data_IF_200653792104
#
_entry.id   IF_200653792104
#
_cell.length_a   1.000
_cell.length_b   1.000
_cell.length_c   1.000
_cell.angle_alpha   90.00
_cell.angle_beta   90.00
_cell.angle_gamma   90.00
#
_symmetry.space_group_name_H-M   'P 1'
#
loop_
_entity.id
_entity.type
_entity.pdbx_description
1 polymer ?
#
# COMPACT_ATOMS: atom_id res chain seq x y z
N UNK A 1 -4.76 -13.35 -44.44
CA UNK A 1 -3.21 -14.42 -43.67
C UNK A 1 -3.25 -13.07 -42.45
N UNK A 2 -3.15 -14.05 -40.77
CA UNK A 2 -2.64 -13.16 -39.95
C UNK A 2 -1.58 -11.92 -40.14
N UNK A 3 -0.97 -11.27 -39.51
CA UNK A 3 -0.29 -11.18 -38.38
C UNK A 3 0.07 -9.69 -37.95
N UNK A 4 0.10 -9.37 -36.58
CA UNK A 4 0.55 -8.71 -35.76
C UNK A 4 1.41 -7.20 -36.20
N UNK A 5 0.65 -6.09 -34.88
CA UNK A 5 1.76 -5.15 -34.97
C UNK A 5 1.33 -4.23 -33.77
N UNK A 6 0.67 -4.42 -32.81
CA UNK A 6 0.36 -3.96 -31.22
C UNK A 6 1.53 -3.66 -30.73
N UNK A 7 2.58 -2.77 -30.93
CA UNK A 7 3.81 -2.37 -30.07
C UNK A 7 2.96 -1.47 -29.17
N UNK A 8 2.37 -1.98 -28.13
CA UNK A 8 2.20 -1.26 -26.70
C UNK A 8 3.85 -0.76 -26.12
N UNK A 9 4.28 0.34 -26.29
CA UNK A 9 5.34 1.04 -26.16
C UNK A 9 5.17 1.08 -24.61
N UNK A 10 5.90 1.40 -23.71
CA UNK A 10 5.74 1.59 -21.73
C UNK A 10 5.27 3.21 -21.79
N UNK A 11 4.72 3.47 -22.86
CA UNK A 11 4.15 4.98 -22.22
C UNK A 11 2.50 5.11 -21.55
N UNK A 12 2.45 4.00 -20.20
CA UNK A 12 1.83 5.21 -19.26
C UNK A 12 2.43 5.98 -18.27
N UNK A 13 3.34 6.80 -18.95
CA UNK A 13 3.65 7.80 -18.33
C UNK A 13 2.42 8.81 -18.13
N UNK A 14 1.67 8.86 -17.65
CA UNK A 14 0.02 10.06 -17.23
C UNK A 14 1.22 11.35 -17.20
N UNK A 15 0.83 12.23 -17.55
CA UNK A 15 1.59 13.42 -18.05
C UNK A 15 1.09 14.05 -16.66
N UNK A 16 1.07 13.72 -15.79
CA UNK A 16 0.33 14.37 -14.09
C UNK A 16 1.37 14.22 -13.09
N UNK A 17 1.87 12.44 -12.97
CA UNK A 17 3.01 11.95 -12.33
C UNK A 17 3.31 12.78 -11.96
N UNK A 18 4.30 13.24 -12.74
CA UNK A 18 5.37 14.69 -11.69
C UNK A 18 5.09 15.66 -10.56
N UNK A 19 4.02 16.47 -10.96
CA UNK A 19 3.13 17.30 -10.16
C UNK A 19 2.18 16.68 -9.05
N UNK A 20 1.88 15.33 -8.79
CA UNK A 20 1.13 15.10 -7.51
C UNK A 20 2.52 13.98 -6.90
N UNK A 21 3.64 13.60 -7.34
CA UNK A 21 4.54 13.69 -6.84
C UNK A 21 5.65 15.03 -6.28
N UNK A 22 5.37 15.90 -6.87
CA UNK A 22 5.83 17.21 -6.43
C UNK A 22 5.20 17.91 -4.95
N UNK A 23 3.81 17.70 -5.05
CA UNK A 23 2.72 18.20 -4.41
C UNK A 23 2.74 17.54 -3.61
N UNK A 24 3.27 16.00 -2.76
CA UNK A 24 3.26 15.08 -1.71
C UNK A 24 4.55 15.16 -1.64
N UNK A 25 5.66 15.57 -2.05
CA UNK A 25 6.99 16.11 -1.75
C UNK A 25 7.13 17.24 -0.77
N UNK A 26 6.20 18.27 -1.52
CA UNK A 26 5.97 19.58 -0.62
C UNK A 26 5.31 20.00 0.51
N UNK A 27 3.99 19.12 0.58
CA UNK A 27 3.58 18.77 1.67
C UNK A 27 4.36 18.26 2.57
N UNK A 28 5.01 17.09 2.63
CA UNK A 28 5.62 16.60 3.72
C UNK A 28 6.82 17.36 4.27
N UNK A 29 7.32 18.26 3.19
CA UNK A 29 8.67 19.33 3.24
C UNK A 29 8.50 20.43 4.42
N UNK A 30 7.24 20.77 4.10
CA UNK A 30 6.07 21.87 4.52
C UNK A 30 5.69 21.38 6.63
N UNK A 31 5.42 20.40 6.17
CA UNK A 31 5.31 19.45 7.74
C UNK A 31 6.34 19.46 8.67
N UNK A 32 7.31 19.00 7.66
CA UNK A 32 8.77 19.28 8.59
C UNK A 32 9.27 19.96 9.25
N UNK A 33 9.51 20.74 8.26
CA UNK A 33 9.98 22.49 8.00
C UNK A 33 8.66 23.10 9.66
N UNK A 34 7.29 23.34 9.18
CA UNK A 34 6.79 23.55 10.22
C UNK A 34 7.03 23.29 11.90
N UNK A 35 7.06 22.02 11.62
CA UNK A 35 7.34 20.87 12.89
C UNK A 35 8.86 21.17 13.74
N UNK A 36 9.70 20.97 12.77
CA UNK A 36 11.41 21.91 13.22
C UNK A 36 11.71 22.55 14.00
N UNK A 37 10.15 23.47 14.54
CA UNK A 37 10.53 24.48 15.60
C UNK A 37 9.83 24.07 17.10
N UNK A 38 9.82 22.64 17.46
CA UNK A 38 9.47 22.22 18.21
C UNK A 38 10.42 20.89 17.95
N UNK A 39 11.44 20.30 18.82
CA UNK A 39 11.86 19.47 18.81
C UNK A 39 12.19 18.54 17.67
N UNK A 40 12.90 18.17 16.21
CA UNK A 40 12.56 17.81 14.87
C UNK A 40 12.69 16.19 15.57
N UNK A 41 12.98 15.53 15.95
CA UNK A 41 12.80 14.13 16.35
C UNK A 41 11.63 13.75 16.68
N UNK A 42 10.61 14.65 17.13
CA UNK A 42 9.34 14.31 18.09
C UNK A 42 8.10 14.34 16.88
N UNK A 43 9.00 15.37 15.56
CA UNK A 43 7.87 15.45 14.31
C UNK A 43 8.28 14.20 13.69
N UNK A 44 9.82 13.53 13.66
CA UNK A 44 10.10 12.87 12.89
C UNK A 44 9.36 11.61 12.72
N UNK A 45 9.36 11.14 14.39
CA UNK A 45 8.71 10.08 14.61
C UNK A 45 7.03 9.79 15.18
N UNK A 46 6.62 10.82 14.56
CA UNK A 46 5.39 11.23 14.57
C UNK A 46 4.90 10.85 13.24
N UNK A 47 5.47 11.41 12.49
CA UNK A 47 5.45 10.81 10.97
C UNK A 47 5.69 9.14 10.33
N UNK A 48 6.88 9.19 10.79
CA UNK A 48 6.97 8.19 10.97
C UNK A 48 5.82 6.69 11.72
N UNK A 49 5.94 7.11 12.77
CA UNK A 49 4.66 6.52 13.63
C UNK A 49 3.00 6.36 12.59
N UNK A 50 2.91 7.41 11.94
CA UNK A 50 1.88 7.88 11.22
C UNK A 50 2.26 6.87 9.78
N UNK A 51 3.23 6.78 9.44
CA UNK A 51 2.98 6.30 7.98
C UNK A 51 3.29 4.54 7.97
N UNK A 52 3.66 4.28 9.14
CA UNK A 52 3.99 3.17 9.84
C UNK A 52 2.35 2.32 10.07
N UNK A 53 1.84 3.30 11.17
CA UNK A 53 0.49 2.81 11.30
C UNK A 53 -0.77 2.78 9.47
N UNK A 54 -0.24 3.24 8.71
CA UNK A 54 -1.58 3.55 7.36
C UNK A 54 -1.05 2.40 6.56
N UNK A 55 0.03 1.55 6.24
CA UNK A 55 0.81 0.88 6.18
C UNK A 55 0.44 -0.74 6.77
N UNK A 56 0.40 -0.56 8.29
CA UNK A 56 0.27 -1.91 9.02
C UNK A 56 -1.30 -1.88 8.89
N UNK A 57 -2.58 -1.13 8.26
CA UNK A 57 -3.68 -1.00 8.25
C UNK A 57 -3.99 -1.53 6.82
N UNK A 58 -3.14 -1.04 6.28
CA UNK A 58 -3.03 -1.89 4.26
C UNK A 58 -3.15 -2.42 4.30
N UNK A 59 -2.23 -3.17 5.30
CA UNK A 59 -1.65 -4.82 5.24
C UNK A 59 -2.87 -5.81 6.02
N UNK A 60 -3.46 -5.38 6.68
CA UNK A 60 -4.70 -5.76 7.86
C UNK A 60 -5.56 -5.58 6.67
N UNK A 61 -5.85 -5.11 5.98
CA UNK A 61 -6.95 -4.59 4.79
C UNK A 61 -6.88 -5.82 4.22
N UNK A 62 -5.70 -5.73 3.35
CA UNK A 62 -4.95 -7.27 2.36
C UNK A 62 -5.46 -8.75 2.67
N UNK A 63 -4.88 -9.02 4.30
CA UNK A 63 -5.28 -10.35 4.74
C UNK A 63 -6.36 -10.24 5.05
N UNK A 64 -7.39 -9.49 5.44
CA UNK A 64 -8.87 -9.52 5.95
C UNK A 64 -9.21 -9.83 4.18
N UNK A 65 -9.52 -9.25 3.46
CA UNK A 65 -10.02 -9.24 2.14
C UNK A 65 -9.66 -10.84 1.46
N UNK A 66 -8.09 -11.66 1.67
CA UNK A 66 -7.68 -12.10 0.82
C UNK A 66 -8.27 -13.42 1.93
N UNK A 67 -7.65 -13.46 3.20
CA UNK A 67 -7.64 -14.40 4.07
C UNK A 67 -8.76 -14.95 4.78
N UNK A 68 -10.14 -13.75 5.05
CA UNK A 68 -10.86 -14.25 6.29
C UNK A 68 -12.51 -13.72 5.30
N UNK A 69 -12.19 -12.88 3.82
CA UNK A 69 -13.41 -13.09 2.93
C UNK A 69 -13.15 -13.73 1.80
N UNK A 70 -11.93 -14.21 1.44
CA UNK A 70 -11.45 -14.97 0.10
C UNK A 70 -11.86 -14.04 -0.74
N UNK A 71 -11.88 -12.62 -1.10
CA UNK A 71 -11.60 -12.07 -2.19
C UNK A 71 -10.37 -12.08 -3.17
N UNK A 72 -10.42 -11.79 -4.25
CA UNK A 72 -8.93 -11.17 -4.55
C UNK A 72 -9.06 -9.47 -5.19
N UNK A 73 -8.05 -9.11 -4.78
CA UNK A 73 -7.72 -8.12 -4.63
C UNK A 73 -6.81 -7.67 -5.41
N UNK A 74 -6.70 -6.53 -6.08
CA UNK A 74 -5.51 -5.90 -6.92
C UNK A 74 -5.47 -4.69 -6.24
N UNK A 75 -3.94 -4.70 -5.88
CA UNK A 75 -3.40 -3.45 -4.98
C UNK A 75 -2.23 -3.68 -5.43
N UNK A 76 -1.46 -1.69 -5.85
CA UNK A 76 -0.20 -2.01 -6.26
C UNK A 76 -0.08 -2.05 -7.55
N UNK A 77 -0.98 -2.80 -8.20
CA UNK A 77 -0.74 -3.85 -9.93
C UNK A 77 -0.45 -5.10 -9.60
N UNK A 78 -0.13 -5.34 -8.10
CA UNK A 78 -0.41 -6.98 -7.62
C UNK A 78 -1.28 -7.58 -7.67
N UNK A 79 -1.82 -8.66 -7.79
CA UNK A 79 -3.29 -9.29 -7.86
C UNK A 79 -2.71 -10.44 -6.47
N UNK A 80 -3.53 -10.19 -5.69
CA UNK A 80 -3.67 -11.18 -4.82
C UNK A 80 -5.01 -12.36 -4.37
N UNK A 81 -4.48 -12.91 -5.13
CA UNK A 81 -5.66 -14.22 -4.93
C UNK A 81 -5.49 -15.06 -3.32
N UNK A 82 -6.63 -15.42 -2.86
CA UNK A 82 -6.83 -16.26 -2.15
C UNK A 82 -6.37 -17.79 -2.08
N UNK A 83 -6.64 -18.55 -3.23
CA UNK A 83 -5.47 -19.64 -3.52
C UNK A 83 -4.23 -19.27 -3.65
N UNK A 84 -3.51 -18.22 -3.56
CA UNK A 84 -1.46 -18.57 -3.20
C UNK A 84 -1.15 -18.39 -1.42
N UNK A 85 -2.29 -17.79 -0.91
CA UNK A 85 -2.12 -17.86 0.70
C UNK A 85 -2.95 -19.24 1.37
N UNK A 86 -3.73 -19.75 0.88
CA UNK A 86 -4.32 -20.78 1.69
C UNK A 86 -3.45 -21.54 2.53
N UNK A 87 -1.85 -21.44 2.17
CA UNK A 87 -1.52 -22.36 3.42
C UNK A 87 -1.75 -21.25 4.77
N UNK A 88 -0.87 -20.04 4.57
CA UNK A 88 -1.65 -19.33 5.47
C UNK A 88 -2.93 -19.01 5.72
N UNK A 89 -3.54 -19.18 5.29
CA UNK A 89 -5.10 -18.95 5.43
C UNK A 89 -5.73 -19.97 6.31
N UNK A 90 -5.08 -21.38 6.45
CA UNK A 90 -4.94 -22.72 6.55
C UNK A 90 -4.12 -22.32 8.25
N UNK A 91 -3.22 -21.76 8.44
CA UNK A 91 -2.61 -21.75 9.74
C UNK A 91 -3.23 -20.46 10.60
N UNK A 92 -3.83 -19.14 9.77
CA UNK A 92 -4.24 -18.40 10.51
C UNK A 92 -5.70 -18.93 11.40
N UNK A 93 -6.60 -19.68 10.47
CA UNK A 93 -8.15 -20.09 10.89
C UNK A 93 -7.69 -21.45 12.35
N UNK A 94 -6.78 -21.23 13.00
CA UNK A 94 -6.61 -21.62 14.27
C UNK A 94 -7.32 -21.14 14.72
N UNK A 95 -8.11 -21.36 15.28
CA UNK A 95 -9.95 -21.16 16.10
C UNK A 95 -9.98 -19.94 16.84
N UNK A 96 -11.60 -19.09 16.47
CA UNK A 96 -11.90 -17.73 17.14
C UNK A 96 -11.82 -17.47 18.12
N UNK A 97 -11.01 -18.53 19.14
CA UNK A 97 -10.70 -17.84 20.95
C UNK A 97 -9.19 -17.17 21.22
N UNK A 98 -8.40 -17.94 19.95
CA UNK A 98 -7.13 -16.88 19.78
C UNK A 98 -7.11 -15.92 19.84
N UNK A 99 -8.01 -14.89 19.69
CA UNK A 99 -8.24 -13.21 19.12
C UNK A 99 -9.25 -12.33 20.56
N UNK A 100 -8.83 -12.77 21.66
CA UNK A 100 -9.54 -12.54 22.64
C UNK A 100 -8.59 -11.35 23.32
#
# INVERSE_FOLDING_TARGET
>A
MLLYGLVLGPSLFIPGWKKILSSIQRIFLLYITGSSRTTPTVALQTITGILLLQLKAQQEAIIINVACLRKQIEFEGLSYQPRDYEGIIKSLTIHPSLIS
#
